data_IF_327605011084
#
_entry.id   IF_327605011084
#
_cell.length_a   1.000
_cell.length_b   1.000
_cell.length_c   1.000
_cell.angle_alpha   90.00
_cell.angle_beta   90.00
_cell.angle_gamma   90.00
#
_symmetry.space_group_name_H-M   'P 1'
#
loop_
_entity.id
_entity.type
_entity.pdbx_description
1 polymer ?
#
# COMPACT_ATOMS: atom_id res chain seq x y z
N UNK A 1 15.08 8.34 6.06
CA UNK A 1 14.18 9.24 6.71
C UNK A 1 13.44 10.20 5.54
N UNK A 2 13.53 10.12 4.22
CA UNK A 2 12.70 10.47 3.66
C UNK A 2 11.13 9.75 3.00
N UNK A 3 11.36 8.67 3.74
CA UNK A 3 9.87 7.89 3.51
C UNK A 3 9.22 7.82 4.82
N UNK A 4 9.53 8.55 5.95
CA UNK A 4 9.37 8.06 7.20
C UNK A 4 8.12 9.44 7.06
N UNK A 5 7.91 10.44 6.96
CA UNK A 5 6.89 11.52 6.63
C UNK A 5 5.84 11.19 6.22
N UNK A 6 5.53 10.63 4.64
CA UNK A 6 4.52 10.01 3.98
C UNK A 6 3.97 9.06 4.53
N UNK A 7 4.89 8.24 5.90
CA UNK A 7 4.40 6.44 5.62
C UNK A 7 3.48 7.12 6.89
N UNK A 8 3.59 7.95 8.32
CA UNK A 8 3.05 8.59 9.04
C UNK A 8 1.53 9.48 8.62
N UNK A 9 1.61 10.54 7.40
CA UNK A 9 0.72 10.72 7.14
C UNK A 9 -0.38 9.92 6.43
N UNK A 10 -0.03 9.10 5.75
CA UNK A 10 -0.72 7.52 5.18
C UNK A 10 -1.75 7.30 6.70
N UNK A 11 -0.94 6.51 7.39
CA UNK A 11 -1.68 6.48 8.68
C UNK A 11 -2.33 7.03 8.93
N UNK A 12 -2.08 7.94 9.57
CA UNK A 12 -3.31 9.09 9.96
C UNK A 12 -4.21 9.26 8.98
N UNK A 13 -3.94 9.28 7.91
CA UNK A 13 -5.19 9.54 6.76
C UNK A 13 -5.93 8.35 6.74
N UNK A 14 -5.85 7.26 7.10
CA UNK A 14 -6.83 5.86 6.95
C UNK A 14 -7.26 5.83 8.73
N UNK A 15 -6.82 6.86 9.89
CA UNK A 15 -7.13 6.83 10.95
C UNK A 15 -8.45 7.48 10.82
N UNK A 16 -8.36 8.78 10.15
CA UNK A 16 -9.13 10.00 10.08
C UNK A 16 -10.40 9.73 9.07
N UNK A 17 -10.21 8.75 7.80
CA UNK A 17 -11.01 7.97 7.13
C UNK A 17 -12.05 7.23 8.06
N UNK A 18 -11.19 6.37 9.00
CA UNK A 18 -12.23 5.49 9.67
C UNK A 18 -13.11 6.89 10.55
N UNK A 19 -12.64 7.45 11.03
CA UNK A 19 -13.35 8.05 12.42
C UNK A 19 -14.42 8.86 11.87
N UNK A 20 -14.59 9.09 10.62
CA UNK A 20 -16.04 9.52 9.83
C UNK A 20 -16.71 8.49 9.67
N UNK A 21 -16.53 7.73 9.12
CA UNK A 21 -17.71 6.24 9.50
C UNK A 21 -17.99 5.91 10.95
N UNK A 22 -17.45 6.72 11.98
CA UNK A 22 -18.09 6.86 13.59
C UNK A 22 -19.65 7.24 13.49
N UNK A 23 -20.10 7.79 12.65
CA UNK A 23 -21.56 8.11 12.44
C UNK A 23 -22.72 7.20 12.04
N UNK A 24 -22.18 5.84 11.23
CA UNK A 24 -22.89 5.16 10.18
C UNK A 24 -22.64 3.94 10.84
N UNK A 25 -20.95 3.41 11.81
CA UNK A 25 -21.03 2.27 11.93
C UNK A 25 -20.61 2.02 13.69
N UNK A 26 -20.89 1.07 14.16
CA UNK A 26 -20.84 0.91 15.95
C UNK A 26 -19.41 0.76 16.24
N UNK A 27 -18.66 -0.01 15.08
CA UNK A 27 -17.16 -0.36 15.39
C UNK A 27 -16.18 0.19 14.53
N UNK A 28 -16.20 1.41 13.62
CA UNK A 28 -15.25 1.77 12.51
C UNK A 28 -13.73 0.49 13.01
N UNK A 29 -13.31 1.02 14.00
CA UNK A 29 -11.92 0.58 13.73
C UNK A 29 -11.61 -1.34 13.87
N UNK A 30 -12.91 -1.81 13.58
CA UNK A 30 -12.74 -3.21 13.62
C UNK A 30 -12.20 -3.72 12.54
N UNK A 31 -11.34 -4.74 12.70
CA UNK A 31 -10.39 -5.05 11.58
C UNK A 31 -9.41 -4.34 10.81
N UNK A 32 -9.05 -3.10 11.46
CA UNK A 32 -7.63 -1.93 10.57
C UNK A 32 -6.60 -2.57 10.22
N UNK A 33 -6.92 -3.56 10.33
CA UNK A 33 -5.26 -4.23 10.17
C UNK A 33 -6.02 -5.00 8.49
N UNK A 34 -7.12 -5.02 8.16
CA UNK A 34 -7.38 -5.45 6.97
C UNK A 34 -6.86 -4.42 5.72
N UNK A 35 -7.57 -3.35 6.22
CA UNK A 35 -6.92 -2.47 4.57
C UNK A 35 -5.15 -2.47 4.45
N UNK A 36 -4.63 -2.07 5.77
CA UNK A 36 -3.00 -1.98 5.85
C UNK A 36 -2.76 -3.40 4.69
N UNK A 37 -3.31 -5.02 5.35
CA UNK A 37 -2.64 -6.00 4.90
C UNK A 37 -3.04 -5.93 3.34
N UNK A 38 -4.37 -5.22 3.15
CA UNK A 38 -4.18 -5.16 1.50
C UNK A 38 -3.51 -4.14 0.21
N UNK A 39 -3.25 -2.97 1.09
CA UNK A 39 -2.21 -2.05 0.36
C UNK A 39 -1.02 -2.83 0.58
N UNK A 40 -0.37 -3.26 1.73
CA UNK A 40 0.90 -4.24 1.57
C UNK A 40 1.22 -5.14 0.53
N UNK A 41 -0.01 -6.27 0.88
CA UNK A 41 -0.26 -7.13 -0.70
C UNK A 41 -0.04 -6.68 -2.11
N UNK A 42 -1.07 -5.37 -2.21
CA UNK A 42 -1.27 -4.88 -3.60
C UNK A 42 -0.03 -4.35 -3.66
N UNK A 43 1.15 -3.42 -3.19
CA UNK A 43 1.92 -2.93 -3.45
C UNK A 43 3.48 -3.66 -3.61
N UNK A 44 3.31 -5.03 -2.90
CA UNK A 44 4.07 -6.35 -3.23
C UNK A 44 3.89 -6.57 -4.20
N UNK A 45 2.56 -7.24 -5.01
CA UNK A 45 2.35 -7.92 -6.09
C UNK A 45 2.86 -6.62 -7.44
N UNK A 46 2.50 -5.34 -7.10
CA UNK A 46 2.96 -4.35 -8.11
C UNK A 46 4.40 -4.21 -8.27
N UNK A 47 5.16 -4.29 -7.32
CA UNK A 47 6.65 -4.47 -7.07
C UNK A 47 7.22 -5.30 -7.89
N UNK A 48 7.09 -6.93 -8.02
CA UNK A 48 7.61 -7.96 -8.47
C UNK A 48 7.12 -7.86 -9.57
N UNK A 49 5.88 -7.48 -10.13
CA UNK A 49 5.38 -7.18 -11.48
C UNK A 49 6.41 -6.33 -12.12
N UNK A 50 6.56 -5.03 -11.50
CA UNK A 50 7.49 -4.05 -11.83
C UNK A 50 8.84 -4.61 -12.36
N UNK A 51 9.41 -4.86 -11.49
CA UNK A 51 10.91 -5.61 -10.94
C UNK A 51 10.60 -6.84 -12.43
N UNK A 52 10.00 -7.99 -12.14
CA UNK A 52 9.99 -8.52 -13.14
C UNK A 52 10.09 -8.01 -14.98
N UNK A 53 9.30 -7.39 -14.62
CA UNK A 53 8.91 -6.85 -16.34
C UNK A 53 10.36 -5.91 -17.06
N UNK A 54 10.35 -4.88 -15.73
CA UNK A 54 12.02 -4.50 -15.64
C UNK A 54 12.96 -5.41 -16.03
N UNK A 55 13.24 -6.79 -15.24
CA UNK A 55 14.19 -7.55 -16.14
C UNK A 55 14.07 -8.17 -17.06
N UNK A 56 12.63 -8.53 -17.36
CA UNK A 56 12.78 -8.94 -18.56
C UNK A 56 13.07 -7.77 -19.97
N UNK A 57 11.75 -6.87 -20.02
CA UNK A 57 12.15 -5.96 -20.76
C UNK A 57 13.73 -5.61 -21.07
N UNK A 58 14.42 -4.91 -19.83
CA UNK A 58 15.69 -4.32 -20.09
C UNK A 58 17.26 -5.35 -20.24
N UNK A 59 16.98 -6.58 -19.31
CA UNK A 59 18.30 -7.27 -19.14
C UNK A 59 18.25 -8.11 -20.20
N UNK A 60 17.18 -8.52 -21.05
CA UNK A 60 17.03 -9.09 -21.93
C UNK A 60 17.59 -8.71 -23.24
N UNK A 61 17.48 -7.63 -23.41
CA UNK A 61 17.56 -6.55 -24.63
C UNK A 61 19.19 -6.61 -24.72
N UNK A 62 19.78 -7.08 -23.76
CA UNK A 62 21.54 -6.68 -23.50
C UNK A 62 22.02 -7.82 -24.24
N UNK A 63 21.26 -8.61 -24.60
CA UNK A 63 22.29 -10.12 -24.74
C UNK A 63 21.43 -10.77 -26.16
N UNK A 64 21.21 -9.49 -27.38
CA UNK A 64 21.01 -10.21 -28.66
C UNK A 64 22.39 -9.03 -29.39
#
# INVERSE_FOLDING_TARGET
MLFLAPGILGVVHVLFGLQMFGLFMQNPYKNIWAPFTIFFVLYFIYYVLTTWLYTRIVLQDKNK
#
